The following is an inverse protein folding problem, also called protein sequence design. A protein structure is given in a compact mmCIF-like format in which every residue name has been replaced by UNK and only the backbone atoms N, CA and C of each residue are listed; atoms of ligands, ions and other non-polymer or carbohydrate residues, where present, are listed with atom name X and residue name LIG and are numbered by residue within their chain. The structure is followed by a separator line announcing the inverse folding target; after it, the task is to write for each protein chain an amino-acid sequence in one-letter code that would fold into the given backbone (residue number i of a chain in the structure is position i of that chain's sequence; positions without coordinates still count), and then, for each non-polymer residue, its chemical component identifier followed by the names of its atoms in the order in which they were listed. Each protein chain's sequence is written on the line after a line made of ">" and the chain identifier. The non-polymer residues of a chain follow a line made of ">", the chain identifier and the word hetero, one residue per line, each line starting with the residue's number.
data_IF_530886337638
#
_entry.id   IF_530886337638
#
_cell.length_a   1.000
_cell.length_b   1.000
_cell.length_c   1.000
_cell.angle_alpha   90.00
_cell.angle_beta   90.00
_cell.angle_gamma   90.00
#
_symmetry.space_group_name_H-M   'P 1'
#
loop_
_entity.id
_entity.type
_entity.pdbx_description
1 polymer ?
#
# COMPACT_ATOMS: atom_id res chain seq x y z
N UNK A 1 6.29 -12.39 19.05
CA UNK A 1 5.95 -12.78 17.52
C UNK A 1 5.50 -11.62 16.97
N UNK A 2 5.86 -10.51 17.24
CA UNK A 2 4.62 -9.18 16.19
C UNK A 2 5.03 -9.31 14.78
N UNK A 3 6.55 -9.52 14.65
CA UNK A 3 6.87 -10.08 13.28
C UNK A 3 6.76 -10.53 12.48
N UNK A 4 6.08 -11.90 13.16
CA UNK A 4 5.46 -12.95 11.88
C UNK A 4 3.94 -12.34 11.26
N UNK A 5 3.23 -11.18 11.98
CA UNK A 5 2.19 -11.30 11.99
C UNK A 5 1.74 -10.28 10.60
N UNK A 6 3.20 -9.63 10.50
CA UNK A 6 3.12 -8.45 9.48
C UNK A 6 4.13 -8.71 7.71
N UNK A 7 3.40 -8.48 6.69
CA UNK A 7 4.09 -7.96 5.65
C UNK A 7 3.80 -6.36 5.38
N UNK A 8 4.99 -5.97 4.24
CA UNK A 8 5.27 -5.25 3.68
C UNK A 8 4.39 -5.36 2.10
N UNK A 9 3.63 -4.77 2.08
CA UNK A 9 2.56 -4.30 0.87
C UNK A 9 3.81 -3.83 -0.16
N UNK A 10 4.25 -4.69 -1.15
CA UNK A 10 5.02 -4.23 -2.45
C UNK A 10 4.20 -4.25 -3.93
N UNK A 11 4.41 -3.31 -4.49
CA UNK A 11 3.51 -3.05 -6.01
C UNK A 11 4.58 -3.64 -6.99
N UNK A 12 3.78 -4.49 -8.09
CA UNK A 12 4.89 -5.12 -9.72
C UNK A 12 4.44 -3.90 -10.48
N UNK A 13 5.36 -3.54 -10.72
CA UNK A 13 5.37 -2.24 -11.72
C UNK A 13 5.15 -2.63 -13.86
N UNK A 14 5.14 -3.89 -13.45
CA UNK A 14 4.91 -5.20 -14.49
C UNK A 14 4.19 -4.32 -15.08
N UNK A 15 2.77 -4.14 -14.72
CA UNK A 15 2.00 -3.22 -15.41
C UNK A 15 1.70 -1.78 -15.71
N UNK A 16 2.58 -1.51 -15.84
CA UNK A 16 2.85 0.11 -15.84
C UNK A 16 2.85 0.72 -14.78
N UNK A 17 3.19 2.26 -15.29
CA UNK A 17 3.10 3.39 -14.20
C UNK A 17 2.12 4.14 -14.50
N UNK A 18 1.04 4.48 -13.10
CA UNK A 18 0.27 5.66 -13.60
C UNK A 18 0.50 6.41 -12.70
N UNK A 19 0.28 7.73 -13.45
CA UNK A 19 0.12 9.11 -12.58
C UNK A 19 -1.44 9.76 -12.64
N UNK A 20 -1.41 10.74 -11.69
CA UNK A 20 -2.62 11.64 -11.54
C UNK A 20 -2.87 11.83 -12.76
N UNK A 21 -3.96 12.20 -13.41
CA UNK A 21 -4.07 13.03 -14.82
C UNK A 21 -4.11 14.52 -14.71
N UNK A 22 -4.88 15.10 -13.02
CA UNK A 22 -4.68 16.51 -13.42
C UNK A 22 -4.79 17.09 -11.79
N UNK A 23 -4.29 17.72 -11.17
CA UNK A 23 -4.16 18.29 -9.81
C UNK A 23 -5.14 18.06 -9.21
N UNK A 24 -6.64 17.85 -9.03
CA UNK A 24 -7.15 17.92 -8.04
C UNK A 24 -6.89 16.29 -7.43
N UNK A 25 -6.47 15.27 -8.46
CA UNK A 25 -6.02 14.01 -8.02
C UNK A 25 -5.06 14.12 -6.98
N UNK A 26 -3.81 14.78 -7.71
CA UNK A 26 -2.48 14.69 -7.23
C UNK A 26 -2.54 15.52 -5.29
N UNK A 27 -3.56 16.08 -5.47
CA UNK A 27 -3.98 17.09 -4.13
C UNK A 27 -4.78 16.04 -3.43
N UNK A 28 -5.83 15.33 -3.70
CA UNK A 28 -6.48 14.18 -2.93
C UNK A 28 -5.25 13.00 -2.31
N UNK A 29 -4.38 12.78 -3.16
CA UNK A 29 -3.65 11.32 -3.19
C UNK A 29 -2.61 11.37 -2.08
N UNK A 30 -2.32 13.52 -1.60
CA UNK A 30 -1.25 13.71 -0.92
C UNK A 30 -1.58 14.25 0.27
N UNK A 31 -3.05 14.41 0.66
CA UNK A 31 -3.44 14.64 1.52
C UNK A 31 -3.49 13.46 2.99
N UNK A 32 -3.26 13.38 3.97
CA UNK A 32 -3.17 12.53 4.84
C UNK A 32 -4.24 12.64 6.05
N UNK A 33 -5.51 12.95 5.70
CA UNK A 33 -6.87 12.86 6.41
C UNK A 33 -7.42 12.09 5.43
N UNK A 34 -8.99 11.81 6.29
CA UNK A 34 -10.09 11.23 5.16
C UNK A 34 -10.75 12.47 4.54
N UNK A 35 -11.48 12.30 3.49
CA UNK A 35 -11.75 13.44 2.41
C UNK A 35 -13.38 13.10 1.88
N UNK A 36 -13.72 14.17 2.02
CA UNK A 36 -15.19 13.60 1.05
C UNK A 36 -14.98 14.26 0.31
N UNK A 37 -14.99 13.15 -0.83
CA UNK A 37 -14.70 13.18 -1.92
C UNK A 37 -15.85 12.62 -3.15
N UNK A 38 -16.67 14.07 -4.07
CA UNK A 38 -17.47 13.20 -4.62
C UNK A 38 -17.75 13.30 -5.90
N UNK A 39 -16.06 13.12 -6.24
CA UNK A 39 -15.98 12.66 -7.66
C UNK A 39 -14.29 11.59 -8.01
N UNK A 40 -14.80 10.97 -9.05
CA UNK A 40 -13.50 10.03 -9.05
C UNK A 40 -12.59 10.22 -9.87
N UNK A 41 -11.57 9.88 -8.84
CA UNK A 41 -10.01 10.22 -9.35
C UNK A 41 -9.45 9.98 -10.65
N UNK A 42 -9.03 10.69 -11.40
CA UNK A 42 -8.06 10.71 -13.08
C UNK A 42 -6.80 10.43 -12.89
N UNK A 43 -6.70 9.21 -13.52
CA UNK A 43 -5.35 8.45 -13.68
C UNK A 43 -4.87 8.10 -14.90
N UNK A 44 -3.70 8.31 -15.51
CA UNK A 44 -3.21 7.95 -16.84
C UNK A 44 -2.00 7.16 -16.66
N UNK A 45 -2.10 6.13 -18.10
CA UNK A 45 -0.40 5.48 -17.98
C UNK A 45 0.28 6.35 -18.30
N UNK A 46 1.52 6.56 -17.47
CA UNK A 46 2.90 7.55 -18.08
C UNK A 46 3.76 6.81 -18.50
N UNK A 47 4.07 5.09 -18.22
CA UNK A 47 5.16 4.06 -18.48
C UNK A 47 4.29 2.96 -18.72
N UNK A 48 4.18 2.60 -20.12
CA UNK A 48 3.89 1.03 -20.46
C UNK A 48 4.54 0.01 -19.46
N UNK A 49 4.44 -1.15 -19.07
CA UNK A 49 4.78 -2.11 -18.42
C UNK A 49 4.54 -2.88 -19.56
N UNK A 50 5.38 -3.95 -18.95
CA UNK A 50 5.91 -5.30 -19.64
C UNK A 50 4.80 -6.00 -20.07
N UNK A 51 3.89 -6.63 -18.70
CA UNK A 51 2.88 -7.59 -19.31
C UNK A 51 1.33 -6.48 -19.78
N UNK A 52 1.23 -6.79 -20.29
CA UNK A 52 -0.25 -6.84 -21.15
C UNK A 52 -1.53 -7.03 -20.92
N UNK A 53 -1.50 -7.44 -19.38
CA UNK A 53 -2.82 -8.30 -18.19
C UNK A 53 -2.98 -6.92 -18.02
N UNK A 54 -4.58 -7.38 -17.02
CA UNK A 54 -4.67 -6.49 -15.90
C UNK A 54 -4.33 -6.79 -14.73
N UNK A 55 -3.91 -5.56 -14.11
CA UNK A 55 -3.61 -5.69 -12.37
C UNK A 55 -4.56 -5.46 -11.79
N UNK A 56 -4.83 -6.56 -10.26
CA UNK A 56 -5.58 -5.77 -9.56
C UNK A 56 -5.25 -5.02 -8.40
N UNK A 57 -3.73 -4.55 -8.71
CA UNK A 57 -3.15 -3.85 -8.21
C UNK A 57 -2.38 -2.72 -9.09
N UNK A 58 -2.50 -1.91 -9.42
CA UNK A 58 -1.74 -0.72 -10.18
C UNK A 58 -0.54 0.14 -9.71
N UNK A 59 0.92 0.24 -9.87
CA UNK A 59 1.94 1.19 -9.43
C UNK A 59 1.67 2.23 -9.93
N UNK A 60 1.35 3.57 -8.80
CA UNK A 60 1.32 4.52 -8.84
C UNK A 60 1.67 5.48 -7.40
N UNK A 61 2.10 6.99 -7.31
CA UNK A 61 2.50 7.15 -5.72
C UNK A 61 1.78 6.70 -4.90
N UNK A 62 0.75 6.15 -5.28
CA UNK A 62 -0.72 5.26 -4.08
C UNK A 62 -1.07 4.27 -4.94
N UNK A 63 -1.54 3.00 -4.51
CA UNK A 63 -2.57 1.79 -4.59
C UNK A 63 -3.43 2.07 -5.69
N UNK A 64 -3.46 1.82 -6.69
CA UNK A 64 -4.90 1.79 -6.96
C UNK A 64 -5.41 0.48 -7.42
N UNK A 65 -6.39 -0.15 -6.76
CA UNK A 65 -7.31 -1.16 -6.86
C UNK A 65 -7.77 -1.74 -7.63
N UNK A 66 -8.54 -2.93 -8.18
CA UNK A 66 -9.23 -3.38 -8.83
C UNK A 66 -10.64 -3.43 -7.80
N UNK A 67 -11.54 -3.69 -8.51
CA UNK A 67 -12.86 -4.06 -7.83
C UNK A 67 -13.44 -4.66 -7.26
N UNK A 68 -12.59 -5.91 -7.35
CA UNK A 68 -12.33 -7.05 -6.75
C UNK A 68 -11.08 -7.24 -5.59
N UNK A 69 -10.18 -6.29 -5.26
CA UNK A 69 -9.74 -6.18 -4.40
C UNK A 69 -10.31 -5.17 -3.37
N UNK A 70 -10.90 -4.50 -3.83
CA UNK A 70 -11.92 -3.54 -3.12
C UNK A 70 -12.87 -4.80 -2.61
N UNK A 71 -13.68 -5.18 -3.03
CA UNK A 71 -14.86 -5.99 -2.52
C UNK A 71 -14.05 -7.04 -1.04
N UNK A 72 -12.70 -7.39 -1.77
CA UNK A 72 -12.19 -8.34 -0.16
C UNK A 72 -11.45 -7.51 0.80
N UNK A 73 -11.82 -6.39 0.76
CA UNK A 73 -10.78 -5.53 1.50
C UNK A 73 -11.97 -4.33 2.51
N UNK A 74 -12.86 -4.75 1.88
CA UNK A 74 -14.40 -4.21 2.82
C UNK A 74 -14.72 -4.21 3.94
N UNK A 75 -15.12 -5.93 3.80
CA UNK A 75 -15.49 -6.88 5.27
C UNK A 75 -14.53 -6.36 6.52
N UNK A 76 -13.10 -5.96 5.90
CA UNK A 76 -12.31 -5.53 7.55
C UNK A 76 -12.49 -4.37 7.93
N UNK A 77 -13.23 -3.30 7.85
CA UNK A 77 -13.88 -2.31 8.83
C UNK A 77 -12.78 -1.25 9.04
N UNK A 78 -12.14 -1.31 8.17
CA UNK A 78 -11.07 -0.52 7.99
C UNK A 78 -10.63 1.33 8.48
N UNK A 79 -10.72 1.18 9.50
CA UNK A 79 -10.96 3.00 9.96
C UNK A 79 -10.27 4.26 9.53
N UNK A 80 -9.14 3.57 9.38
CA UNK A 80 -8.10 4.58 8.92
C UNK A 80 -7.68 4.19 7.50
N UNK A 81 -8.51 4.26 6.67
CA UNK A 81 -8.15 3.37 5.19
C UNK A 81 -9.39 3.95 4.46
N UNK A 82 -9.16 4.53 3.43
CA UNK A 82 -10.47 5.21 2.73
C UNK A 82 -10.16 4.47 1.27
N UNK A 83 -11.01 4.36 0.62
CA UNK A 83 -11.13 3.47 -0.98
C UNK A 83 -12.23 4.77 -1.86
N UNK A 84 -11.47 5.62 -2.25
CA UNK A 84 -11.60 7.14 -3.75
C UNK A 84 -11.98 6.43 -4.87
N UNK A 85 -13.10 6.27 -5.17
CA UNK A 85 -13.53 5.85 -6.72
C UNK A 85 -12.37 6.05 -7.52
N UNK A 86 -11.89 5.94 -8.97
CA UNK A 86 -11.16 6.32 -9.67
C UNK A 86 -11.22 5.33 -10.64
N UNK A 87 -10.55 6.48 -12.12
CA UNK A 87 -10.79 6.08 -13.39
C UNK A 87 -9.47 6.02 -13.83
N UNK A 88 -8.73 5.42 -14.80
CA UNK A 88 -7.83 4.81 -15.25
C UNK A 88 -8.35 5.45 -17.21
N UNK A 89 -7.26 6.11 -17.87
CA UNK A 89 -7.68 6.43 -19.23
C UNK A 89 -7.68 5.17 -19.72
N UNK A 90 -8.82 5.05 -20.89
CA UNK A 90 -8.60 4.23 -21.64
C UNK A 90 -9.03 2.35 -21.24
N UNK A 91 -8.96 2.28 -19.50
CA UNK A 91 -9.78 1.67 -18.82
C UNK A 91 -11.43 1.40 -18.65
N UNK A 92 -12.13 0.51 -18.67
CA UNK A 92 -13.41 0.34 -18.59
C UNK A 92 -14.31 -0.09 -17.40
N UNK A 93 -12.85 -0.78 -16.20
CA UNK A 93 -12.91 -1.19 -15.03
C UNK A 93 -13.53 -0.04 -13.98
N UNK A 94 -13.97 -0.12 -13.13
CA UNK A 94 -13.57 0.82 -11.85
C UNK A 94 -12.62 0.46 -11.16
N UNK A 95 -11.89 0.82 -10.47
CA UNK A 95 -10.95 1.19 -9.88
C UNK A 95 -10.85 2.37 -8.52
N UNK A 96 -10.01 2.07 -7.51
CA UNK A 96 -10.67 2.33 -6.02
C UNK A 96 -8.49 2.80 -5.42
N UNK A 97 -8.39 4.01 -5.92
CA UNK A 97 -7.41 4.75 -4.55
C UNK A 97 -7.41 3.93 -3.02
N UNK A 98 -6.39 3.09 -2.82
CA UNK A 98 -5.87 2.63 -1.36
C UNK A 98 -5.37 3.68 -0.74
N UNK A 99 -6.08 5.12 -0.18
CA UNK A 99 -5.72 5.84 1.02
C UNK A 99 -5.92 5.39 2.23
N UNK A 100 -4.79 5.02 2.88
CA UNK A 100 -3.86 4.67 3.93
C UNK A 100 -3.63 5.75 4.92
N UNK A 101 -4.44 6.62 5.78
CA UNK A 101 -4.14 7.47 6.47
C UNK A 101 -3.62 7.23 7.74
N UNK A 102 -3.59 6.30 8.49
CA UNK A 102 -2.57 5.65 9.54
C UNK A 102 -1.52 5.43 9.20
N UNK A 103 -0.72 6.20 10.48
CA UNK A 103 0.66 6.51 10.29
C UNK A 103 1.35 5.93 12.10
N UNK A 104 1.77 4.71 11.52
CA UNK A 104 2.84 4.39 13.16
C UNK A 104 4.02 4.10 12.77
N UNK A 105 4.81 5.11 13.66
CA UNK A 105 6.32 4.62 13.69
C UNK A 105 6.54 3.98 14.94
N UNK A 106 6.32 2.67 14.78
CA UNK A 106 7.08 1.59 15.65
C UNK A 106 7.91 0.35 15.07
N UNK A 107 9.04 1.38 15.13
CA UNK A 107 10.08 0.45 14.50
C UNK A 107 11.05 -0.03 15.30
N UNK A 108 11.64 -1.45 15.44
CA UNK A 108 12.66 -1.67 17.20
C UNK A 108 14.01 -1.02 16.06
N UNK A 109 14.43 -0.40 16.41
CA UNK A 109 15.74 0.89 15.92
C UNK A 109 16.74 -0.31 15.97
N UNK A 110 16.78 -0.78 18.03
CA UNK A 110 17.80 -1.65 18.16
C UNK A 110 18.14 -2.80 17.32
N UNK A 111 17.64 -2.95 16.54
CA UNK A 111 17.31 -4.61 15.78
C UNK A 111 16.83 -4.53 14.87
N UNK A 112 16.33 -3.64 14.14
CA UNK A 112 16.20 -2.78 12.81
C UNK A 112 17.87 -2.35 12.13
N UNK A 113 17.81 -2.24 10.63
CA UNK A 113 19.34 -1.62 10.23
C UNK A 113 18.29 -1.26 8.90
N UNK A 114 17.91 -0.01 9.37
CA UNK A 114 17.40 1.05 8.61
C UNK A 114 18.03 2.69 8.80
N UNK A 115 17.91 3.17 7.13
CA UNK A 115 18.51 4.58 7.56
C UNK A 115 17.05 5.24 7.26
N UNK A 116 17.07 6.37 8.32
CA UNK A 116 15.71 7.09 8.39
C UNK A 116 16.44 8.51 8.04
N UNK A 117 15.35 9.30 7.01
CA UNK A 117 15.64 10.34 7.24
C UNK A 117 14.70 11.42 7.13
N UNK A 118 14.13 12.31 7.56
CA UNK A 118 13.04 13.44 7.52
C UNK A 118 11.76 12.09 7.87
N UNK A 119 11.96 11.34 8.83
CA UNK A 119 10.58 10.29 8.61
C UNK A 119 10.29 9.21 7.61
N UNK A 120 11.47 9.37 6.38
CA UNK A 120 11.45 8.53 5.57
C UNK A 120 12.25 7.48 5.24
N UNK A 121 11.85 5.73 5.74
CA UNK A 121 12.91 5.30 5.01
C UNK A 121 13.80 5.34 3.83
N UNK A 122 15.35 5.23 3.59
CA UNK A 122 15.93 5.77 3.01
C UNK A 122 16.37 4.29 2.42
N UNK A 123 17.35 3.51 3.46
CA UNK A 123 17.64 2.10 3.12
C UNK A 123 17.03 1.37 4.38
N UNK A 124 16.98 -0.22 3.78
CA UNK A 124 16.83 -1.58 4.64
C UNK A 124 17.25 -2.34 4.04
N UNK A 125 18.53 -3.11 5.12
CA UNK A 125 19.06 -4.16 5.35
C UNK A 125 17.95 -5.31 6.21
N UNK A 126 17.44 -4.99 7.02
CA UNK A 126 16.54 -5.57 7.77
C UNK A 126 15.73 -4.46 8.76
N UNK A 127 14.26 -5.02 8.50
CA UNK A 127 13.02 -4.26 9.11
C UNK A 127 12.53 -5.31 9.93
N UNK A 128 12.44 -4.50 11.49
CA UNK A 128 11.46 -4.71 12.39
C UNK A 128 10.69 -4.35 12.79
N UNK A 129 9.42 -4.46 13.36
CA UNK A 129 8.46 -3.92 13.91
C UNK A 129 8.89 -3.95 15.64
N UNK A 130 8.62 -2.93 16.39
CA UNK A 130 8.57 -2.81 18.29
C UNK A 130 7.51 -3.50 18.24
N UNK A 131 7.72 -4.57 19.77
CA UNK A 131 6.46 -5.24 19.94
C UNK A 131 5.60 -3.87 21.35
N UNK A 132 6.00 -2.74 21.09
CA UNK A 132 4.82 -1.84 21.61
C UNK A 132 3.46 -1.84 20.53
N UNK A 133 3.65 -2.11 19.47
CA UNK A 133 2.61 -2.34 18.68
C UNK A 133 1.76 -2.98 19.07
N UNK A 134 2.23 -4.29 19.71
CA UNK A 134 1.21 -4.86 20.09
C UNK A 134 0.10 -4.06 21.39
N UNK A 135 0.42 -3.12 21.67
CA UNK A 135 -0.44 -2.21 22.45
C UNK A 135 -1.69 -1.35 22.06
N UNK A 136 -1.49 -1.39 20.28
CA UNK A 136 -2.24 -0.78 19.93
C UNK A 136 -3.60 -1.97 19.87
N UNK A 137 -4.91 -1.60 19.32
CA UNK A 137 -5.75 -2.57 18.90
C UNK A 137 -5.39 -3.03 17.81
N UNK A 138 -5.79 -3.99 17.16
CA UNK A 138 -5.68 -5.26 16.19
C UNK A 138 -6.69 -4.28 14.94
N UNK A 139 -7.77 -3.84 15.19
CA UNK A 139 -8.49 -3.51 14.64
C UNK A 139 -7.61 -1.37 13.75
N UNK A 140 -6.82 -1.25 14.54
CA UNK A 140 -6.40 0.01 14.35
C UNK A 140 -4.95 -0.38 14.02
N UNK A 141 -4.75 -1.48 13.54
CA UNK A 141 -3.07 -1.74 12.97
C UNK A 141 -3.19 -3.20 11.95
N UNK A 142 -4.18 -3.02 11.39
CA UNK A 142 -4.53 -4.11 9.76
C UNK A 142 -3.92 -3.53 9.12
N UNK A 143 -3.77 -2.11 8.71
CA UNK A 143 -3.35 -1.72 7.59
C UNK A 143 -2.75 -0.49 7.81
N UNK A 144 -1.58 -0.08 8.00
CA UNK A 144 -0.80 1.57 8.45
C UNK A 144 0.22 1.47 7.45
N UNK A 145 0.66 3.05 7.68
CA UNK A 145 2.18 3.35 6.66
C UNK A 145 2.90 3.61 8.31
N UNK A 146 4.11 3.34 7.79
CA UNK A 146 5.59 3.54 8.67
C UNK A 146 6.29 4.89 8.79
N UNK A 147 5.36 5.70 9.70
CA UNK A 147 6.34 6.53 9.56
C UNK A 147 6.06 8.05 8.80
N UNK A 148 6.88 8.29 7.71
CA UNK A 148 6.59 9.17 7.23
C UNK A 148 6.69 8.36 5.90
N UNK A 149 7.12 7.06 5.81
CA UNK A 149 7.66 6.81 4.50
C UNK A 149 6.48 6.28 3.45
N UNK A 150 6.52 6.00 2.38
CA UNK A 150 5.32 5.70 1.63
C UNK A 150 5.66 3.47 2.25
N UNK A 151 6.04 3.31 2.35
CA UNK A 151 6.10 1.74 2.86
C UNK A 151 4.88 1.72 4.22
N UNK A 152 4.06 0.61 3.11
CA UNK A 152 3.09 0.02 3.39
C UNK A 152 2.89 -1.42 4.39
N UNK A 153 2.62 -1.68 5.69
CA UNK A 153 2.36 -2.70 6.26
C UNK A 153 1.15 -3.44 6.46
N UNK A 154 0.97 -4.11 6.41
CA UNK A 154 -0.51 -5.16 6.38
C UNK A 154 -0.47 -6.42 7.23
N UNK A 155 -1.50 -6.69 8.05
CA UNK A 155 -1.78 -7.78 8.98
C UNK A 155 -1.80 -8.98 8.53
N UNK A 156 -1.69 -10.46 8.47
CA UNK A 156 -1.39 -11.73 8.16
C UNK A 156 -2.88 -11.84 7.82
N UNK A 157 -3.89 -11.41 8.55
CA UNK A 157 -5.35 -12.01 8.22
C UNK A 157 -5.33 -11.05 7.43
N UNK A 158 -4.99 -10.34 6.98
CA UNK A 158 -5.72 -9.49 5.27
C UNK A 158 -4.91 -10.40 4.16
N UNK A 159 -3.32 -10.50 4.51
CA UNK A 159 -2.84 -11.09 3.75
C UNK A 159 -3.24 -12.30 3.10
N UNK A 160 -3.51 -13.62 4.25
CA UNK A 160 -4.26 -14.92 4.24
C UNK A 160 -5.82 -14.44 3.04
N UNK A 161 -6.17 -13.60 3.32
CA UNK A 161 -7.42 -13.63 2.63
C UNK A 161 -7.45 -13.33 1.06
N UNK A 162 -6.29 -12.79 1.20
CA UNK A 162 -5.76 -11.66 -0.38
C UNK A 162 -5.18 -12.92 -1.48
N UNK A 163 -4.28 -13.82 -0.61
CA UNK A 163 -3.18 -14.57 -0.98
C UNK A 163 -4.18 -16.18 -1.84
N UNK A 164 -5.44 -16.10 -0.62
CA UNK A 164 -6.53 -17.02 -2.02
C UNK A 164 -6.98 -16.89 -3.74
N UNK A 165 -6.56 -15.31 -3.66
CA UNK A 165 -7.28 -15.13 -4.91
C UNK A 165 -6.55 -14.85 -6.06
N UNK A 166 -5.34 -14.97 -6.36
CA UNK A 166 -3.80 -15.11 -7.20
C UNK A 166 -4.06 -13.46 -7.77
N UNK A 167 -3.89 -12.66 -6.97
CA UNK A 167 -3.57 -11.47 -7.52
C UNK A 167 -2.70 -11.04 -8.04
N UNK A 168 -2.88 -9.87 -8.93
CA UNK A 168 -1.91 -9.33 -10.19
C UNK A 168 -1.33 -8.65 -9.76
N UNK A 169 0.05 -7.60 -10.07
CA UNK A 169 0.08 -6.45 -9.24
C UNK A 169 0.68 -6.36 -7.71
N UNK A 170 0.99 -7.19 -7.01
CA UNK A 170 0.91 -7.08 -5.71
C UNK A 170 1.52 -7.89 -5.02
N UNK A 171 2.88 -7.86 -4.24
CA UNK A 171 3.24 -8.83 -3.03
C UNK A 171 3.29 -8.58 -1.98
N UNK A 172 2.80 -9.65 -0.71
CA UNK A 172 3.09 -9.08 0.82
C UNK A 172 4.88 -9.98 0.95
N UNK A 173 5.60 -9.71 1.62
CA UNK A 173 7.11 -9.66 1.96
C UNK A 173 6.82 -9.56 3.03
N UNK A 174 7.07 -10.78 4.43
CA UNK A 174 6.95 -10.73 5.79
C UNK A 174 8.06 -9.77 6.08
N UNK A 175 7.33 -8.90 7.35
CA UNK A 175 8.34 -7.76 7.31
C UNK A 175 9.91 -8.25 7.88
N UNK A 176 10.12 -9.21 8.38
CA UNK A 176 11.09 -10.18 8.84
C UNK A 176 12.38 -10.58 7.58
N UNK A 177 11.86 -10.39 6.67
CA UNK A 177 12.51 -11.06 5.04
C UNK A 177 12.68 -9.35 4.39
N UNK A 178 11.48 -8.46 4.52
CA UNK A 178 12.09 -7.38 3.87
C UNK A 178 13.34 -6.28 4.23
N UNK A 179 14.00 -6.10 2.81
CA UNK A 179 14.79 -5.49 2.60
C UNK A 179 14.74 -4.57 1.12
N UNK A 180 15.66 -3.58 1.24
CA UNK A 180 15.46 -3.02 -0.03
C UNK A 180 16.34 -3.15 -0.55
N UNK A 181 17.25 -4.27 -1.01
CA UNK A 181 17.88 -4.90 -1.82
C UNK A 181 17.54 -6.06 -2.67
N UNK A 182 16.26 -5.93 -2.89
CA UNK A 182 15.65 -6.57 -3.59
C UNK A 182 15.54 -5.71 -5.06
N UNK A 183 16.57 -5.15 -5.73
CA UNK A 183 16.79 -5.07 -6.74
C UNK A 183 15.76 -6.21 -7.97
N UNK A 184 14.69 -5.99 -8.55
CA UNK A 184 14.07 -6.96 -8.96
C UNK A 184 15.76 -7.16 -10.41
N UNK A 185 15.95 -8.64 -10.00
CA UNK A 185 16.46 -9.30 -11.14
C UNK A 185 15.66 -9.01 -12.71
#
# INVERSE_FOLDING_TARGET
>A
MINQEYYVWTEDCQFGLLDAANEFTETVQNKRELLSVDEALAYKMTTQGDSEGFADVYCSPKYLLSEKLYALLRPFDLEYVQFIPANIDQKAEKFYLLKVINFISLIDEKKSKVTIKRGNIKNVDRFLLSSELANINLTDRLIFKVGHSPVTVVHKSIVDSLNTQNLQGVHFIPVTAWSAWLATK
#
